data_IF_682842551195
#
_entry.id   IF_682842551195
#
_cell.length_a   1.000
_cell.length_b   1.000
_cell.length_c   1.000
_cell.angle_alpha   90.00
_cell.angle_beta   90.00
_cell.angle_gamma   90.00
#
_symmetry.space_group_name_H-M   'P 1'
#
loop_
_entity.id
_entity.type
_entity.pdbx_description
1 polymer ?
#
# COMPACT_ATOMS: atom_id res chain seq x y z
N UNK A 1 5.52 -21.05 7.25
CA UNK A 1 4.66 -20.52 6.93
C UNK A 1 4.19 -20.25 5.26
N UNK A 2 2.71 -20.53 5.14
CA UNK A 2 2.69 -20.93 3.88
C UNK A 2 2.52 -19.54 3.38
N UNK A 3 2.07 -18.57 3.58
CA UNK A 3 2.41 -17.04 3.38
C UNK A 3 3.64 -16.64 3.06
N UNK A 4 4.90 -17.04 3.27
CA UNK A 4 6.26 -16.70 2.26
C UNK A 4 6.55 -17.04 1.07
N UNK A 5 5.71 -18.45 1.02
CA UNK A 5 5.82 -19.18 -0.21
C UNK A 5 5.87 -18.87 -1.54
N UNK A 6 4.58 -18.07 -1.26
CA UNK A 6 3.96 -17.15 -2.62
C UNK A 6 4.62 -15.98 -2.90
N UNK A 7 5.09 -15.17 -2.00
CA UNK A 7 5.82 -14.10 -1.99
C UNK A 7 7.52 -14.70 -2.45
N UNK A 8 8.04 -15.23 -2.07
CA UNK A 8 9.21 -15.73 -2.83
C UNK A 8 9.16 -15.98 -3.93
N UNK A 9 8.34 -17.16 -4.56
CA UNK A 9 8.13 -17.43 -5.85
C UNK A 9 8.03 -16.09 -6.76
N UNK A 10 6.88 -14.85 -6.19
CA UNK A 10 6.46 -13.86 -7.17
C UNK A 10 7.67 -12.96 -7.38
N UNK A 11 8.76 -12.51 -6.48
CA UNK A 11 9.78 -11.76 -6.01
C UNK A 11 10.71 -12.98 -7.15
N UNK A 12 10.44 -14.17 -7.11
CA UNK A 12 11.69 -14.59 -8.28
C UNK A 12 11.58 -14.40 -9.10
N UNK A 13 10.50 -14.63 -9.86
CA UNK A 13 9.57 -14.44 -10.86
C UNK A 13 10.16 -13.19 -11.42
N UNK A 14 9.72 -11.77 -10.88
CA UNK A 14 9.88 -10.74 -11.47
C UNK A 14 11.45 -9.97 -11.67
N UNK A 15 12.22 -10.50 -10.40
CA UNK A 15 13.62 -10.69 -10.90
C UNK A 15 14.45 -11.25 -11.98
N UNK A 16 13.61 -12.86 -12.19
CA UNK A 16 14.09 -13.35 -13.69
C UNK A 16 13.95 -12.33 -14.90
N UNK A 17 12.69 -11.53 -14.75
CA UNK A 17 12.43 -10.85 -15.88
C UNK A 17 13.34 -9.79 -16.25
N UNK A 18 13.60 -9.25 -14.78
CA UNK A 18 15.04 -8.13 -15.05
C UNK A 18 16.42 -8.61 -15.38
N UNK A 19 16.25 -9.62 -15.13
CA UNK A 19 17.92 -10.56 -15.49
C UNK A 19 17.74 -10.86 -17.26
N UNK A 20 17.02 -11.13 -17.74
CA UNK A 20 16.65 -11.37 -18.80
C UNK A 20 17.12 -10.51 -19.76
N UNK A 21 16.59 -9.42 -19.44
CA UNK A 21 16.36 -7.57 -19.68
C UNK A 21 18.49 -7.88 -20.01
N UNK A 22 19.05 -7.98 -19.01
CA UNK A 22 20.42 -8.09 -19.00
C UNK A 22 21.10 -5.78 -18.56
N UNK A 23 20.32 -5.95 -17.67
CA UNK A 23 20.24 -4.33 -17.47
C UNK A 23 21.81 -4.19 -16.62
N UNK A 24 22.18 -2.92 -16.81
CA UNK A 24 23.18 -2.41 -16.32
C UNK A 24 23.31 -2.94 -14.95
N UNK A 25 24.91 -2.53 -14.36
CA UNK A 25 24.56 -3.14 -12.71
C UNK A 25 23.62 -4.57 -12.32
N UNK A 26 23.42 -5.43 -13.15
CA UNK A 26 22.72 -6.68 -12.49
C UNK A 26 24.12 -7.48 -11.65
N UNK A 27 23.50 -8.27 -10.82
CA UNK A 27 24.21 -8.86 -10.01
C UNK A 27 24.67 -10.28 -10.81
N UNK A 28 25.86 -10.86 -10.49
CA UNK A 28 26.42 -12.00 -11.39
C UNK A 28 25.72 -13.21 -11.01
N UNK A 29 25.47 -14.40 -11.87
CA UNK A 29 24.17 -15.28 -12.24
C UNK A 29 24.32 -16.23 -10.77
N UNK A 30 25.24 -16.58 -9.76
CA UNK A 30 25.65 -16.82 -8.68
C UNK A 30 25.02 -16.10 -7.81
N UNK A 31 24.83 -14.99 -7.82
CA UNK A 31 24.15 -13.90 -6.58
C UNK A 31 22.98 -13.72 -6.73
N UNK A 32 22.08 -13.84 -7.79
CA UNK A 32 20.70 -13.84 -8.36
C UNK A 32 19.35 -14.31 -6.88
N UNK A 33 20.00 -15.57 -7.24
CA UNK A 33 19.23 -16.25 -5.66
C UNK A 33 19.42 -15.47 -4.42
N UNK A 34 20.31 -15.22 -3.85
CA UNK A 34 20.78 -14.46 -2.63
C UNK A 34 20.09 -13.18 -2.46
N UNK A 35 20.27 -12.48 -3.79
CA UNK A 35 19.27 -10.98 -4.49
C UNK A 35 18.05 -11.45 -4.17
N UNK A 36 17.41 -12.16 -4.42
CA UNK A 36 15.95 -12.52 -4.58
C UNK A 36 15.54 -13.37 -2.97
N UNK A 37 16.44 -13.46 -2.38
CA UNK A 37 16.29 -13.67 -0.78
C UNK A 37 16.18 -11.95 -0.20
N UNK A 38 17.21 -11.36 -0.49
CA UNK A 38 17.41 -10.08 0.09
C UNK A 38 15.90 -9.20 -0.09
N UNK A 39 15.56 -9.00 -1.38
CA UNK A 39 14.51 -8.09 -1.75
C UNK A 39 13.18 -9.25 -1.10
N UNK A 40 12.93 -10.10 -1.17
CA UNK A 40 11.94 -10.70 0.12
C UNK A 40 12.12 -10.71 1.14
N UNK A 41 13.02 -10.35 1.97
CA UNK A 41 13.44 -9.43 3.55
C UNK A 41 12.93 -7.98 3.61
N UNK A 42 13.20 -6.77 2.30
CA UNK A 42 13.00 -6.22 2.65
C UNK A 42 11.68 -5.58 2.18
N UNK A 43 11.19 -6.28 1.48
CA UNK A 43 9.39 -6.21 1.28
C UNK A 43 8.58 -6.82 2.61
N UNK A 44 8.86 -7.46 3.34
CA UNK A 44 8.13 -7.92 4.39
C UNK A 44 9.16 -7.51 5.75
N UNK A 45 10.29 -6.55 5.36
CA UNK A 45 10.67 -5.50 6.21
C UNK A 45 9.25 -4.20 6.25
N UNK A 46 8.43 -4.00 5.85
CA UNK A 46 7.96 -3.06 5.09
C UNK A 46 6.49 -3.09 6.21
N UNK A 47 5.86 -1.88 7.05
CA UNK A 47 4.76 -2.16 7.65
C UNK A 47 4.09 -2.17 6.87
N UNK A 48 2.90 -2.99 6.91
CA UNK A 48 1.88 -3.25 6.13
C UNK A 48 0.56 -3.61 7.36
N UNK A 49 -0.45 -2.77 7.22
CA UNK A 49 -1.41 -3.19 8.45
C UNK A 49 -1.75 -4.70 7.66
N UNK A 50 -2.67 -5.28 8.22
CA UNK A 50 -3.10 -6.93 7.96
C UNK A 50 -1.92 -8.08 7.80
N UNK A 51 -0.49 -7.52 7.15
CA UNK A 51 0.77 -7.44 7.03
C UNK A 51 0.31 -7.98 5.07
N UNK A 52 1.12 -8.85 4.50
CA UNK A 52 1.13 -9.51 3.11
C UNK A 52 0.61 -10.48 2.83
N UNK A 53 -0.60 -10.31 2.15
CA UNK A 53 -1.75 -11.28 1.77
C UNK A 53 -1.79 -11.38 0.14
N UNK A 54 -1.87 -12.89 -0.12
CA UNK A 54 -1.55 -13.17 -1.54
C UNK A 54 -2.52 -12.39 -2.44
N UNK A 55 -3.84 -12.33 -2.26
CA UNK A 55 -4.85 -11.96 -2.73
C UNK A 55 -4.60 -10.53 -3.35
N UNK A 56 -4.21 -9.75 -2.03
CA UNK A 56 -4.24 -8.47 -2.23
C UNK A 56 -3.12 -8.04 -2.74
N UNK A 57 -1.82 -8.54 -2.40
CA UNK A 57 -0.26 -8.04 -2.98
C UNK A 57 0.38 -8.73 -4.19
N UNK A 58 -0.21 -10.19 -4.61
CA UNK A 58 0.84 -10.43 -5.43
C UNK A 58 0.72 -10.11 -7.14
N UNK A 59 -1.02 -9.28 -7.25
CA UNK A 59 -1.40 -8.73 -8.39
C UNK A 59 -0.44 -7.22 -8.52
N UNK A 60 -0.10 -6.47 -7.09
CA UNK A 60 0.48 -5.32 -6.98
C UNK A 60 2.16 -5.61 -7.18
N UNK A 61 2.28 -6.70 -6.44
CA UNK A 61 4.19 -6.88 -6.94
C UNK A 61 4.54 -7.10 -8.52
N UNK A 62 3.58 -8.34 -8.71
CA UNK A 62 3.76 -8.18 -10.50
C UNK A 62 3.51 -7.31 -11.20
N UNK A 63 2.65 -6.51 -11.29
CA UNK A 63 2.83 -5.11 -11.78
C UNK A 63 3.92 -4.08 -11.52
N UNK A 64 4.41 -4.24 -10.49
CA UNK A 64 5.37 -3.50 -10.41
C UNK A 64 6.85 -3.87 -11.02
N UNK A 65 6.85 -4.40 -11.06
CA UNK A 65 7.73 -5.44 -11.50
C UNK A 65 7.90 -5.55 -13.04
N UNK A 66 6.61 -5.32 -13.83
CA UNK A 66 6.45 -5.15 -15.67
C UNK A 66 6.72 -3.48 -15.08
N UNK A 67 6.63 -2.51 -14.62
CA UNK A 67 6.63 -1.59 -14.39
C UNK A 67 8.23 -0.89 -14.37
N UNK A 68 8.88 -1.97 -13.31
CA UNK A 68 10.53 -1.90 -13.58
C UNK A 68 11.47 -2.18 -14.96
N UNK A 69 10.33 -3.53 -15.68
CA UNK A 69 11.04 -3.91 -16.69
C UNK A 69 10.77 -3.01 -17.91
N UNK A 70 9.86 -1.95 -17.78
CA UNK A 70 9.55 -0.47 -18.72
C UNK A 70 10.03 -0.15 -18.69
N UNK A 71 10.63 0.79 -17.43
CA UNK A 71 11.06 2.04 -17.26
C UNK A 71 13.00 1.94 -16.79
N UNK A 72 13.38 0.51 -16.57
CA UNK A 72 14.76 0.61 -15.81
C UNK A 72 15.81 0.17 -17.13
N UNK A 73 16.57 1.24 -17.11
CA UNK A 73 18.00 0.92 -17.79
C UNK A 73 18.95 0.46 -17.41
N UNK A 74 19.34 0.34 -15.74
CA UNK A 74 20.14 -0.14 -14.91
C UNK A 74 19.39 -1.07 -13.56
N UNK A 75 19.68 -2.21 -13.19
CA UNK A 75 19.63 -2.79 -12.59
C UNK A 75 18.51 -2.53 -11.05
N UNK A 76 17.30 -2.36 -10.83
CA UNK A 76 17.19 -1.60 -9.60
C UNK A 76 16.98 -1.98 -8.53
N UNK A 77 17.08 -0.97 -7.40
CA UNK A 77 17.07 -1.25 -6.19
C UNK A 77 15.48 -1.77 -5.59
N UNK A 78 15.33 -2.35 -4.27
CA UNK A 78 14.25 -3.42 -3.89
C UNK A 78 13.46 -2.05 -3.27
N UNK A 79 14.05 -0.59 -3.44
CA UNK A 79 12.90 0.45 -2.83
C UNK A 79 12.45 0.52 -4.37
N UNK A 80 13.04 0.41 -5.40
CA UNK A 80 11.88 0.63 -6.19
C UNK A 80 11.13 0.34 -6.79
N UNK A 81 11.16 -0.89 -6.40
CA UNK A 81 9.69 -2.04 -6.47
C UNK A 81 8.52 -1.20 -5.78
N UNK A 82 9.01 -0.79 -4.38
CA UNK A 82 7.82 -0.42 -3.26
C UNK A 82 7.26 0.99 -4.15
N UNK A 83 8.10 1.75 -4.07
CA UNK A 83 8.04 3.11 -4.44
C UNK A 83 6.66 2.64 -5.75
N UNK A 84 7.11 2.15 -6.89
CA UNK A 84 5.73 1.76 -7.77
C UNK A 84 4.84 0.67 -7.48
N UNK A 85 4.68 0.40 -6.06
CA UNK A 85 3.25 -0.74 -5.66
C UNK A 85 1.81 -0.13 -5.90
N UNK A 86 1.18 -0.23 -6.76
CA UNK A 86 0.00 -0.03 -6.65
C UNK A 86 -0.69 0.09 -5.63
N UNK A 87 -1.66 0.53 -5.46
CA UNK A 87 -2.40 1.11 -3.95
C UNK A 87 -2.91 -0.33 -3.89
N UNK A 88 -3.40 -0.79 -3.18
CA UNK A 88 -4.54 -2.26 -1.98
C UNK A 88 -5.59 -1.43 -2.85
N UNK A 89 -6.76 -2.54 -3.43
CA UNK A 89 -8.25 -2.02 -3.54
C UNK A 89 -9.07 -2.17 -1.99
N UNK A 90 -9.56 -0.60 -1.69
CA UNK A 90 -9.86 -0.29 -0.51
C UNK A 90 -11.32 -0.75 -1.32
N UNK A 91 -12.06 -1.16 -0.01
CA UNK A 91 -13.54 -1.19 -0.17
C UNK A 91 -13.82 0.02 0.27
N UNK A 92 -14.87 0.99 -0.77
CA UNK A 92 -15.67 1.92 -0.52
C UNK A 92 -16.38 2.23 0.76
N UNK A 93 -15.91 2.75 2.10
CA UNK A 93 -17.52 2.56 2.63
C UNK A 93 -18.88 3.17 2.20
N UNK A 94 -19.95 2.70 2.59
CA UNK A 94 -21.13 3.08 2.17
C UNK A 94 -21.03 4.49 2.47
N UNK A 95 -21.77 5.35 2.15
CA UNK A 95 -21.99 7.19 2.24
C UNK A 95 -22.53 7.05 4.01
N UNK A 96 -22.26 7.73 4.50
CA UNK A 96 -22.52 7.91 6.21
C UNK A 96 -24.31 8.25 5.54
N UNK A 97 -25.14 7.12 6.12
CA UNK A 97 -26.63 7.51 6.53
C UNK A 97 -26.89 8.19 7.37
N UNK A 98 -27.11 9.64 6.91
CA UNK A 98 -27.81 10.53 8.07
C UNK A 98 -28.98 10.45 8.70
N UNK A 99 -28.66 9.28 10.25
CA UNK A 99 -29.39 9.34 10.69
C UNK A 99 -30.35 10.86 11.18
N UNK A 100 -31.45 11.06 11.07
CA UNK A 100 -32.25 12.04 11.26
C UNK A 100 -32.14 12.19 13.09
N UNK A 101 -32.03 13.08 13.66
CA UNK A 101 -31.74 13.50 14.97
C UNK A 101 -33.13 13.05 15.81
N UNK A 102 -33.04 12.43 16.93
CA UNK A 102 -34.10 12.24 18.07
C UNK A 102 -34.27 13.42 18.62
N UNK A 103 -35.52 13.84 18.92
CA UNK A 103 -36.02 14.72 19.51
C UNK A 103 -35.57 15.34 20.55
N UNK A 104 -34.79 14.68 21.41
CA UNK A 104 -33.88 14.32 22.36
C UNK A 104 -32.77 15.60 22.02
N UNK A 105 -32.29 14.60 21.37
CA UNK A 105 -30.76 15.25 20.44
C UNK A 105 -31.04 16.70 20.13
N UNK A 106 -32.01 16.78 19.43
CA UNK A 106 -32.60 18.34 18.27
C UNK A 106 -32.60 19.64 19.32
N UNK A 107 -33.41 18.69 20.70
CA UNK A 107 -33.82 20.03 22.21
C UNK A 107 -32.17 20.21 22.69
N UNK A 108 -31.03 19.21 22.88
CA UNK A 108 -29.82 19.62 23.18
C UNK A 108 -28.70 20.64 22.06
N UNK A 109 -29.04 20.10 21.18
CA UNK A 109 -28.33 20.82 19.60
C UNK A 109 -28.84 22.52 19.73
N UNK A 110 -29.82 22.89 19.74
CA UNK A 110 -30.65 23.85 20.13
C UNK A 110 -30.27 25.10 21.22
N UNK A 111 -30.55 24.01 22.43
CA UNK A 111 -29.77 24.65 23.64
C UNK A 111 -28.10 25.05 23.17
N UNK A 112 -27.50 24.00 22.94
CA UNK A 112 -25.72 24.66 22.69
C UNK A 112 -25.94 25.61 21.71
N UNK A 113 -26.78 25.34 20.32
CA UNK A 113 -26.71 26.55 19.61
C UNK A 113 -27.43 28.05 20.06
N UNK A 114 -27.82 28.20 20.93
CA UNK A 114 -28.26 29.05 21.46
C UNK A 114 -27.72 30.14 22.79
N UNK A 115 -26.99 29.11 23.55
CA UNK A 115 -25.79 29.86 24.20
C UNK A 115 -24.76 30.29 23.38
N UNK A 116 -23.86 29.94 22.48
CA UNK A 116 -22.76 29.77 21.16
C UNK A 116 -23.31 31.25 20.40
N UNK A 117 -25.03 31.41 20.17
CA UNK A 117 -24.68 32.68 19.44
C UNK A 117 -24.81 33.48 20.85
N UNK A 118 -25.08 33.46 21.88
CA UNK A 118 -25.05 34.38 22.92
C UNK A 118 -23.98 35.11 23.01
N UNK A 119 -23.07 33.90 23.14
CA UNK A 119 -21.79 34.04 23.61
C UNK A 119 -20.72 34.98 22.14
N UNK A 120 -20.71 34.41 20.48
CA UNK A 120 -20.59 35.19 19.83
C UNK A 120 -21.46 36.71 19.79
N UNK A 121 -22.50 36.83 20.15
CA UNK A 121 -23.25 38.16 20.09
C UNK A 121 -22.80 38.93 21.19
N UNK A 122 -21.97 38.84 22.34
CA UNK A 122 -21.20 39.10 23.79
C UNK A 122 -20.41 39.88 23.39
N UNK A 123 -19.73 39.16 21.96
CA UNK A 123 -18.08 39.75 21.73
C UNK A 123 -17.75 40.70 20.65
N UNK A 124 -19.19 41.72 19.94
CA UNK A 124 -19.01 42.72 19.38
C UNK A 124 -19.46 43.91 19.95
#
# INVERSE_FOLDING_TARGET
MADEKWLKRTVAQGLGKLVVLRLANQPPEEMIKATAEVWVQVILSQRIYGGWQEKEDKWRIEQAFMRLCAECERFPAPKMLLDRLPKRKTLELPPPQPKPLTPEQQACVSKMLNEWRGVLNAKR
#
